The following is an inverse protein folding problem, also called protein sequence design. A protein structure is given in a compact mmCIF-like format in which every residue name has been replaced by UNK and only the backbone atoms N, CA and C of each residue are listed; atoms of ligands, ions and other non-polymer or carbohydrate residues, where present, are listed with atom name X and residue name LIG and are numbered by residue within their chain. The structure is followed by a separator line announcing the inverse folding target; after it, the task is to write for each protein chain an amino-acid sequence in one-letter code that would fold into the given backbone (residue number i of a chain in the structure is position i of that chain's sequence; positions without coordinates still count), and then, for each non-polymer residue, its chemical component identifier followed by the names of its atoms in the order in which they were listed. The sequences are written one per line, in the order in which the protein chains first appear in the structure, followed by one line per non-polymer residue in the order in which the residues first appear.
data_IF_920947478063
#
_entry.id   IF_920947478063
#
_cell.length_a   1.000
_cell.length_b   1.000
_cell.length_c   1.000
_cell.angle_alpha   90.00
_cell.angle_beta   90.00
_cell.angle_gamma   90.00
#
_symmetry.space_group_name_H-M   'P 1'
#
loop_
_entity.id
_entity.type
_entity.pdbx_description
1 polymer ?
#
# COMPACT_ATOMS: atom_id res chain seq x y z
N UNK A 1 -8.58 -8.80 -22.33
CA UNK A 1 -7.30 -8.59 -23.03
C UNK A 1 -6.70 -8.89 -21.40
N UNK A 2 -5.87 -10.07 -21.63
CA UNK A 2 -5.06 -10.31 -20.23
C UNK A 2 -4.14 -9.09 -20.35
N UNK A 3 -4.21 -8.16 -18.66
CA UNK A 3 -3.71 -6.93 -18.56
C UNK A 3 -2.10 -7.47 -17.82
N UNK A 4 -1.15 -7.83 -18.64
CA UNK A 4 0.24 -8.28 -18.26
C UNK A 4 0.27 -7.41 -17.25
N UNK A 5 1.15 -7.21 -16.10
CA UNK A 5 1.69 -6.65 -14.74
C UNK A 5 3.30 -6.10 -15.26
N UNK A 6 3.66 -6.69 -16.22
CA UNK A 6 5.23 -6.63 -16.99
C UNK A 6 5.09 -5.04 -17.14
N UNK A 7 6.47 -4.37 -16.86
CA UNK A 7 6.54 -3.33 -16.91
C UNK A 7 7.62 -3.12 -18.23
N UNK A 8 7.42 -1.78 -18.76
CA UNK A 8 8.10 -1.30 -19.80
C UNK A 8 7.93 0.28 -19.98
N UNK A 9 8.77 0.79 -20.75
CA UNK A 9 9.19 2.23 -20.47
C UNK A 9 8.85 2.60 -22.76
N UNK A 10 8.07 3.79 -22.49
CA UNK A 10 7.96 4.47 -23.81
C UNK A 10 8.91 5.33 -23.23
N UNK A 11 9.73 6.06 -25.35
CA UNK A 11 10.94 6.69 -24.85
C UNK A 11 10.30 8.46 -24.66
N UNK A 12 8.60 8.96 -24.73
CA UNK A 12 8.27 9.85 -24.45
C UNK A 12 7.14 9.97 -23.14
N UNK A 13 6.63 8.93 -23.34
CA UNK A 13 5.26 9.00 -21.80
C UNK A 13 6.24 8.88 -20.51
N UNK A 14 7.33 7.94 -20.65
CA UNK A 14 8.14 6.96 -19.39
C UNK A 14 7.34 5.75 -18.80
N UNK A 15 7.46 5.22 -17.84
CA UNK A 15 7.01 3.79 -17.89
C UNK A 15 5.76 4.01 -17.63
N UNK A 16 5.27 2.51 -17.97
CA UNK A 16 4.00 1.95 -18.11
C UNK A 16 4.12 0.52 -17.89
N UNK A 17 2.83 -0.40 -17.22
CA UNK A 17 2.38 -1.55 -17.10
C UNK A 17 1.77 -2.05 -18.42
N UNK A 18 2.11 -3.30 -18.65
CA UNK A 18 1.61 -3.93 -20.38
C UNK A 18 2.27 -4.11 -21.08
N UNK A 19 1.48 -3.88 -22.35
CA UNK A 19 2.15 -4.67 -23.47
C UNK A 19 2.61 -3.25 -24.71
N UNK A 20 1.47 -2.55 -24.51
CA UNK A 20 1.49 -1.24 -25.76
C UNK A 20 1.08 0.17 -24.43
N UNK A 21 2.12 1.23 -24.73
CA UNK A 21 1.86 2.28 -23.90
C UNK A 21 0.57 2.89 -24.23
N UNK A 22 -0.36 3.33 -22.97
CA UNK A 22 -1.28 3.67 -22.65
C UNK A 22 -2.13 4.97 -23.92
N UNK A 23 -0.79 6.10 -24.05
CA UNK A 23 -1.08 7.19 -24.24
C UNK A 23 -0.44 7.34 -25.81
N UNK A 24 -0.07 6.52 -26.78
CA UNK A 24 0.32 6.31 -27.86
C UNK A 24 0.36 5.18 -28.57
N UNK A 25 0.35 4.03 -28.26
CA UNK A 25 0.07 2.51 -28.53
C UNK A 25 1.50 2.00 -28.42
N UNK A 26 2.56 2.63 -28.40
CA UNK A 26 3.84 1.85 -28.78
C UNK A 26 4.30 1.11 -27.91
N UNK A 27 4.93 0.28 -28.30
CA UNK A 27 5.21 -0.94 -27.58
C UNK A 27 5.84 -0.39 -26.63
N UNK A 28 7.07 0.33 -26.59
CA UNK A 28 8.22 0.67 -25.69
C UNK A 28 9.49 -0.16 -25.43
N UNK A 29 10.23 0.32 -24.50
CA UNK A 29 11.47 -0.98 -24.36
C UNK A 29 10.76 -1.39 -22.91
N UNK A 30 11.27 -2.85 -23.26
CA UNK A 30 10.63 -3.88 -22.04
C UNK A 30 11.87 -3.41 -20.96
N UNK A 31 11.63 -3.18 -19.75
CA UNK A 31 11.94 -3.03 -18.20
C UNK A 31 11.91 -4.69 -17.16
N UNK A 32 10.84 -5.02 -17.16
CA UNK A 32 10.57 -6.30 -15.77
C UNK A 32 9.89 -6.45 -16.36
N UNK A 33 9.78 -8.23 -16.17
CA UNK A 33 8.35 -9.41 -16.20
C UNK A 33 7.79 -9.28 -15.07
N UNK A 34 6.69 -9.84 -15.24
CA UNK A 34 5.76 -9.47 -14.33
C UNK A 34 6.00 -9.97 -12.89
N UNK A 35 6.95 -11.62 -12.94
CA UNK A 35 7.46 -12.32 -12.14
C UNK A 35 8.45 -11.39 -10.92
N UNK A 36 9.82 -10.60 -12.29
CA UNK A 36 10.46 -9.69 -11.55
C UNK A 36 9.61 -8.10 -11.02
N UNK A 37 8.63 -7.96 -11.55
CA UNK A 37 7.88 -6.65 -11.27
C UNK A 37 7.29 -7.46 -9.44
N UNK A 38 6.66 -8.24 -9.17
CA UNK A 38 6.07 -8.99 -8.15
C UNK A 38 7.27 -8.96 -7.05
N UNK A 39 8.29 -10.11 -7.29
CA UNK A 39 9.49 -10.29 -6.65
C UNK A 39 9.84 -8.92 -6.47
N UNK A 40 10.47 -8.16 -6.47
CA UNK A 40 10.58 -6.33 -6.46
C UNK A 40 9.97 -5.65 -5.83
N UNK A 41 8.52 -5.25 -6.52
CA UNK A 41 7.69 -4.79 -5.60
C UNK A 41 7.87 -4.96 -4.10
N UNK A 42 7.50 -6.80 -4.05
CA UNK A 42 7.55 -7.38 -2.84
C UNK A 42 8.49 -6.89 -2.04
N UNK A 43 9.94 -7.34 -2.40
CA UNK A 43 10.97 -6.87 -1.76
C UNK A 43 11.10 -5.48 -1.28
N UNK A 44 10.69 -4.25 -2.16
CA UNK A 44 11.14 -2.62 -1.95
C UNK A 44 9.69 -2.81 -0.64
N UNK A 45 8.58 -3.21 -0.78
CA UNK A 45 7.44 -2.85 0.06
C UNK A 45 8.02 -3.57 1.64
N UNK A 46 8.86 -4.78 1.59
CA UNK A 46 9.31 -5.20 2.61
C UNK A 46 10.28 -4.66 3.72
N UNK A 47 11.44 -3.97 2.87
CA UNK A 47 12.31 -3.33 3.64
C UNK A 47 11.95 -1.58 3.42
N UNK A 48 10.96 -1.07 2.73
CA UNK A 48 10.51 0.11 3.19
C UNK A 48 9.61 -0.12 4.67
N UNK A 49 8.75 -0.69 4.58
CA UNK A 49 7.49 -1.18 6.02
C UNK A 49 7.63 -2.15 6.78
N UNK A 50 8.37 -2.84 6.79
CA UNK A 50 8.26 -4.25 8.00
C UNK A 50 10.13 -4.01 8.25
N UNK A 51 11.09 -4.41 7.01
CA UNK A 51 12.51 -5.46 7.97
C UNK A 51 13.22 -4.47 7.40
N UNK A 52 13.90 -3.08 7.27
CA UNK A 52 14.81 -2.48 6.28
C UNK A 52 16.16 -3.78 6.88
N UNK A 53 16.42 -3.69 8.24
CA UNK A 53 17.63 -4.50 9.04
C UNK A 53 18.00 -5.88 8.65
N UNK A 54 17.16 -6.29 7.96
CA UNK A 54 17.37 -7.29 7.30
C UNK A 54 18.01 -7.36 5.92
N UNK A 55 18.11 -6.18 5.20
CA UNK A 55 19.02 -5.62 4.53
C UNK A 55 19.70 -4.78 4.65
N UNK A 56 20.72 -4.82 5.70
CA UNK A 56 21.36 -3.65 6.56
C UNK A 56 21.08 -2.39 5.83
N UNK A 57 20.00 -2.00 5.72
CA UNK A 57 19.69 -0.44 5.26
C UNK A 57 18.95 0.06 5.90
N UNK A 58 19.84 1.29 6.69
CA UNK A 58 19.26 2.21 7.19
C UNK A 58 17.98 3.25 7.27
N UNK A 59 16.75 3.08 7.97
CA UNK A 59 15.78 3.81 7.70
C UNK A 59 15.58 5.30 8.27
N UNK A 60 15.34 6.22 8.05
CA UNK A 60 15.30 7.84 8.31
C UNK A 60 14.16 8.12 9.31
N UNK A 61 13.77 8.87 10.31
CA UNK A 61 12.56 8.82 10.66
C UNK A 61 11.80 8.95 10.13
N UNK A 62 11.72 9.77 8.95
CA UNK A 62 10.42 9.64 8.29
C UNK A 62 10.28 8.44 7.01
N UNK A 63 10.61 7.25 7.08
CA UNK A 63 11.11 6.99 6.42
C UNK A 63 11.78 6.23 5.55
N UNK A 64 12.83 7.05 4.99
CA UNK A 64 12.88 7.36 3.85
C UNK A 64 14.24 6.20 3.81
N UNK A 65 14.61 5.82 2.44
CA UNK A 65 16.28 4.97 2.76
C UNK A 65 16.67 5.42 0.85
N UNK A 66 18.27 5.01 1.04
CA UNK A 66 18.75 5.64 -0.22
C UNK A 66 18.38 4.40 -1.12
N UNK A 67 18.38 5.16 -2.70
CA UNK A 67 17.74 4.21 -3.51
C UNK A 67 19.02 3.25 -3.65
N UNK A 68 20.54 4.24 -4.00
CA UNK A 68 22.01 3.32 -4.75
C UNK A 68 21.90 2.10 -3.76
N UNK A 69 22.22 2.55 -2.66
CA UNK A 69 22.34 1.92 -1.10
C UNK A 69 21.58 0.49 -1.23
N UNK A 70 19.74 0.31 -1.53
CA UNK A 70 18.65 0.16 -1.39
C UNK A 70 19.11 -1.20 -2.62
N UNK A 71 19.57 -0.61 -3.75
CA UNK A 71 19.98 -1.58 -5.18
C UNK A 71 21.16 -2.43 -4.60
N UNK A 72 21.89 -1.79 -4.04
CA UNK A 72 23.29 -2.41 -3.51
C UNK A 72 22.75 -3.89 -2.52
N UNK A 73 21.97 -3.98 -1.80
CA UNK A 73 21.48 -4.40 -0.72
C UNK A 73 20.88 -5.40 -1.46
N UNK A 74 19.65 -5.23 -2.02
CA UNK A 74 18.95 -5.98 -2.92
C UNK A 74 19.38 -6.81 -4.09
N UNK A 75 20.66 -6.60 -4.73
CA UNK A 75 21.49 -7.68 -5.74
C UNK A 75 22.37 -8.34 -4.64
N UNK A 76 22.56 -8.02 -3.42
CA UNK A 76 23.54 -8.67 -2.29
C UNK A 76 22.71 -9.89 -2.01
N UNK A 77 21.30 -9.85 -1.41
CA UNK A 77 20.46 -10.69 -0.50
C UNK A 77 19.84 -11.66 -1.67
N UNK A 78 19.34 -11.03 -3.05
CA UNK A 78 18.61 -11.66 -3.66
C UNK A 78 19.28 -11.74 -5.16
N UNK A 79 20.01 -13.06 -5.49
CA UNK A 79 20.65 -13.48 -6.25
C UNK A 79 19.63 -13.31 -7.64
N UNK A 80 18.42 -13.11 -7.62
CA UNK A 80 17.45 -13.33 -9.06
C UNK A 80 17.76 -11.65 -9.24
N UNK A 81 17.42 -10.99 -8.32
CA UNK A 81 17.55 -9.27 -8.62
C UNK A 81 19.10 -9.15 -9.11
N UNK A 82 20.16 -9.70 -8.94
CA UNK A 82 21.61 -9.42 -9.35
C UNK A 82 21.75 -8.32 -10.59
N UNK A 83 20.74 -8.44 -11.98
CA UNK A 83 20.92 -7.12 -12.79
C UNK A 83 19.85 -6.01 -11.82
N UNK A 84 18.94 -5.51 -11.32
CA UNK A 84 18.20 -4.59 -10.74
C UNK A 84 18.92 -3.44 -10.63
N UNK A 85 18.60 -2.16 -10.67
CA UNK A 85 19.35 -0.73 -10.38
C UNK A 85 18.27 -0.26 -10.59
N UNK A 86 18.96 1.16 -10.19
CA UNK A 86 18.01 2.82 -10.24
C UNK A 86 16.85 2.46 -10.56
N UNK A 87 17.11 2.75 -12.06
CA UNK A 87 16.17 2.41 -13.04
C UNK A 87 14.72 1.37 -12.98
N UNK A 88 15.40 0.50 -12.68
CA UNK A 88 14.50 -0.53 -12.05
C UNK A 88 13.22 -0.14 -10.86
N UNK A 89 13.98 0.52 -9.68
CA UNK A 89 12.96 0.93 -8.56
C UNK A 89 12.25 1.91 -8.72
N UNK A 90 13.02 3.07 -10.00
CA UNK A 90 11.86 3.87 -10.70
C UNK A 90 10.31 3.34 -11.48
N UNK A 91 10.92 2.29 -12.58
CA UNK A 91 9.98 1.55 -12.80
C UNK A 91 9.10 1.26 -11.96
N UNK A 92 8.80 0.50 -10.80
CA UNK A 92 8.32 -0.47 -9.85
C UNK A 92 7.47 0.80 -9.32
N UNK A 93 8.05 1.81 -8.80
CA UNK A 93 7.17 2.70 -7.78
C UNK A 93 6.02 3.90 -8.74
N UNK A 94 6.68 4.41 -9.33
CA UNK A 94 6.22 5.19 -11.17
C UNK A 94 5.17 4.64 -11.73
N UNK A 95 4.66 3.11 -11.87
CA UNK A 95 3.78 2.70 -12.03
C UNK A 95 3.20 1.81 -10.59
N UNK A 96 3.23 2.56 -10.06
CA UNK A 96 2.31 2.06 -8.56
C UNK A 96 0.90 2.86 -8.55
N UNK A 97 -0.19 1.75 -8.87
CA UNK A 97 -1.74 2.59 -9.24
C UNK A 97 -2.24 3.18 -7.82
N UNK A 98 -1.39 2.57 -6.63
CA UNK A 98 -1.85 2.18 -5.33
C UNK A 98 -0.84 4.19 -4.33
N UNK A 99 -0.37 4.51 -5.33
CA UNK A 99 0.72 5.75 -4.29
C UNK A 99 1.24 5.07 -3.39
N UNK A 100 1.96 4.20 -3.31
CA UNK A 100 2.15 3.32 -1.82
C UNK A 100 3.17 4.15 -1.69
N UNK A 101 4.51 5.35 -2.35
CA UNK A 101 5.65 5.25 -2.15
C UNK A 101 6.22 6.72 -2.15
N UNK A 102 6.77 8.07 -1.86
CA UNK A 102 6.87 8.92 -2.31
C UNK A 102 8.65 9.38 -2.25
N UNK A 103 8.98 9.71 -3.07
CA UNK A 103 11.19 10.34 -3.66
C UNK A 103 11.08 11.55 -3.42
N UNK A 104 12.18 11.54 -2.48
CA UNK A 104 12.28 12.92 -2.15
C UNK A 104 13.05 14.13 -3.34
N UNK A 105 12.85 15.25 -3.16
CA UNK A 105 13.28 16.48 -3.81
C UNK A 105 13.94 16.06 -5.49
N UNK A 106 14.88 15.85 -4.35
CA UNK A 106 16.46 15.19 -5.43
C UNK A 106 15.85 14.04 -5.98
N UNK A 107 15.35 13.03 -5.66
CA UNK A 107 14.83 11.60 -6.05
C UNK A 107 15.93 10.73 -5.91
N UNK A 108 16.90 11.16 -4.69
CA UNK A 108 17.93 10.08 -4.58
C UNK A 108 17.64 9.07 -2.89
N UNK A 109 16.00 9.39 -2.56
CA UNK A 109 15.63 8.65 -1.26
C UNK A 109 14.39 8.27 -1.59
N UNK A 110 13.87 7.35 -1.04
CA UNK A 110 12.71 6.52 -1.19
C UNK A 110 11.98 6.83 -0.09
N UNK A 111 10.81 6.35 0.38
CA UNK A 111 9.96 6.02 1.26
C UNK A 111 9.10 5.13 0.85
N UNK A 112 7.76 4.37 2.21
CA UNK A 112 6.47 4.28 1.38
C UNK A 112 5.71 5.11 2.44
N UNK A 113 4.64 5.42 1.73
CA UNK A 113 3.75 6.89 2.72
C UNK A 113 2.47 5.76 3.46
N UNK A 114 2.33 4.71 3.44
CA UNK A 114 1.35 4.03 4.54
C UNK A 114 2.11 2.42 4.83
N UNK A 115 1.44 1.83 5.86
CA UNK A 115 1.35 0.07 5.64
C UNK A 115 2.67 0.27 6.42
N UNK A 116 3.44 0.81 7.76
CA UNK A 116 4.65 0.47 8.18
C UNK A 116 4.31 -0.17 9.21
N UNK A 117 4.90 -1.24 9.91
CA UNK A 117 4.69 -1.66 11.48
C UNK A 117 6.08 -1.38 12.10
N UNK A 118 7.53 -1.00 11.43
CA UNK A 118 8.05 -0.03 12.05
C UNK A 118 8.05 1.38 12.24
N UNK A 119 8.23 2.03 13.30
CA UNK A 119 8.31 3.19 13.73
C UNK A 119 8.82 4.08 13.03
N UNK A 120 7.78 4.78 11.98
CA UNK A 120 8.26 5.92 11.38
C UNK A 120 7.31 7.15 11.40
N UNK A 121 7.66 8.43 11.48
CA UNK A 121 6.18 9.79 11.93
C UNK A 121 6.22 9.82 9.81
N UNK A 122 4.92 10.15 10.02
CA UNK A 122 4.40 10.23 8.45
C UNK A 122 3.48 11.87 8.61
N UNK A 123 4.02 12.76 10.27
CA UNK A 123 3.26 13.69 9.99
C UNK A 123 3.34 14.87 9.30
N UNK A 124 4.55 14.44 8.08
CA UNK A 124 5.05 15.61 7.79
C UNK A 124 3.81 15.73 5.79
N UNK A 125 3.28 14.65 6.18
CA UNK A 125 2.54 14.12 4.62
C UNK A 125 1.03 15.11 4.43
N UNK A 126 0.56 15.47 3.70
CA UNK A 126 -0.05 16.33 3.48
C UNK A 126 -1.72 15.98 4.23
N UNK A 127 -1.94 17.25 4.80
CA UNK A 127 -3.24 16.82 5.73
C UNK A 127 -4.96 17.70 5.36
N UNK A 128 -4.75 18.30 4.02
CA UNK A 128 -5.94 18.73 3.43
C UNK A 128 -6.14 17.55 2.28
N UNK A 129 -7.29 18.59 1.97
CA UNK A 129 -8.88 17.37 1.39
C UNK A 129 -8.95 16.20 1.60
N UNK A 130 -8.83 16.41 2.85
CA UNK A 130 -9.83 15.02 3.51
C UNK A 130 -11.19 15.04 2.83
N UNK A 131 -11.83 14.02 2.36
CA UNK A 131 -12.87 13.53 2.75
C UNK A 131 -14.12 13.66 3.68
N UNK A 132 -15.54 14.31 3.94
CA UNK A 132 -16.08 14.09 4.52
C UNK A 132 -16.48 12.54 5.22
N UNK A 133 -16.31 11.68 4.69
CA UNK A 133 -16.37 10.10 4.86
C UNK A 133 -15.57 9.31 4.58
N UNK A 134 -14.56 8.65 5.52
CA UNK A 134 -13.54 7.62 4.94
C UNK A 134 -14.29 6.42 5.57
N UNK A 135 -13.81 5.37 4.80
CA UNK A 135 -14.07 3.51 5.43
C UNK A 135 -13.39 3.19 5.71
N UNK A 136 -13.40 2.09 6.85
CA UNK A 136 -12.31 1.48 7.44
C UNK A 136 -13.45 -0.19 7.22
N UNK A 137 -12.71 -1.01 6.82
CA UNK A 137 -13.33 -2.62 6.73
C UNK A 137 -13.30 -3.70 8.19
N UNK A 138 -14.41 -3.63 8.72
CA UNK A 138 -14.63 -4.58 9.21
C UNK A 138 -15.58 -5.70 9.62
N UNK A 139 -15.62 -6.81 10.54
CA UNK A 139 -16.59 -7.67 11.15
C UNK A 139 -17.51 -7.02 12.21
N UNK A 140 -18.59 -7.77 12.11
CA UNK A 140 -19.74 -7.61 13.19
C UNK A 140 -18.96 -7.63 14.60
N UNK A 141 -18.38 -8.52 14.65
CA UNK A 141 -17.79 -9.02 15.77
C UNK A 141 -16.91 -7.68 16.13
N UNK A 142 -16.07 -7.14 15.44
CA UNK A 142 -15.17 -6.20 15.71
C UNK A 142 -15.56 -5.21 16.18
N UNK A 143 -16.69 -4.87 15.17
CA UNK A 143 -17.38 -3.73 15.32
C UNK A 143 -17.82 -3.49 16.70
N UNK A 144 -18.55 -4.11 17.53
CA UNK A 144 -19.19 -4.26 18.97
C UNK A 144 -18.02 -3.72 19.78
N UNK A 145 -16.60 -4.25 19.52
CA UNK A 145 -15.34 -3.67 20.16
C UNK A 145 -14.92 -2.35 19.56
N UNK A 146 -15.23 -2.46 19.08
CA UNK A 146 -14.40 -0.99 18.12
C UNK A 146 -15.35 0.60 18.81
N UNK A 147 -16.84 0.07 19.00
CA UNK A 147 -17.91 1.29 19.18
C UNK A 147 -17.90 1.36 20.53
N UNK A 148 -16.85 0.56 20.90
CA UNK A 148 -16.90 1.24 22.55
C UNK A 148 -15.13 1.69 22.95
N UNK A 149 -14.40 1.14 21.89
CA UNK A 149 -12.74 2.06 21.99
C UNK A 149 -12.58 2.66 21.41
N UNK A 150 -13.08 2.71 19.79
CA UNK A 150 -12.29 3.45 18.83
C UNK A 150 -11.59 2.74 18.26
N UNK A 151 -10.83 3.07 16.92
CA UNK A 151 -10.02 2.49 16.01
C UNK A 151 -9.06 2.81 16.68
N UNK A 152 -7.76 2.19 16.99
CA UNK A 152 -6.43 1.76 16.85
C UNK A 152 -5.73 1.41 16.50
N UNK A 153 -4.30 1.28 15.52
CA UNK A 153 -3.37 0.45 14.78
C UNK A 153 -3.24 -0.24 15.69
N UNK A 154 -3.75 -1.51 14.92
CA UNK A 154 -3.39 -3.19 15.27
C UNK A 154 -2.12 -3.63 15.04
N UNK A 155 -2.05 -4.23 13.86
CA UNK A 155 -0.02 -4.91 13.32
C UNK A 155 0.16 -3.57 12.61
N UNK A 156 0.02 -2.75 12.67
CA UNK A 156 0.90 -1.22 12.13
C UNK A 156 0.89 -0.35 13.36
N UNK A 157 1.43 1.15 12.62
CA UNK A 157 1.97 2.13 13.36
C UNK A 157 0.39 3.11 13.72
N UNK A 158 -0.05 3.19 12.76
CA UNK A 158 -1.32 3.67 12.05
C UNK A 158 -2.89 3.44 11.37
N UNK A 159 -3.57 4.00 11.96
CA UNK A 159 -4.60 3.07 11.06
C UNK A 159 -5.01 3.69 9.67
N UNK A 160 -5.17 3.24 9.22
CA UNK A 160 -5.42 2.85 7.48
C UNK A 160 -6.94 3.03 7.26
N UNK A 161 -7.08 4.15 6.81
CA UNK A 161 -8.83 4.56 5.98
C UNK A 161 -8.93 4.91 4.38
N UNK A 162 -9.81 4.37 3.94
CA UNK A 162 -9.99 4.66 2.66
C UNK A 162 -10.95 5.52 2.51
N UNK A 163 -10.37 6.74 1.31
CA UNK A 163 -12.02 7.55 0.51
C UNK A 163 -12.72 6.65 -0.45
N UNK A 164 -12.33 5.53 -0.74
CA UNK A 164 -13.15 4.76 -1.71
C UNK A 164 -13.86 3.71 -0.70
N UNK A 165 -14.78 3.26 -0.69
CA UNK A 165 -15.80 2.47 -0.01
C UNK A 165 -15.11 0.53 -0.49
N UNK A 166 -15.37 0.74 -2.06
CA UNK A 166 -14.59 -0.79 -2.86
C UNK A 166 -13.56 -0.72 -2.58
N UNK A 167 -11.98 0.20 -2.29
CA UNK A 167 -10.60 0.12 -2.09
C UNK A 167 -10.68 -0.35 -0.39
N UNK A 168 -12.01 -0.10 0.37
CA UNK A 168 -11.70 -0.33 1.47
C UNK A 168 -12.16 -1.87 2.00
N UNK A 169 -13.41 -2.12 0.78
CA UNK A 169 -13.48 -3.10 0.70
C UNK A 169 -12.78 -4.46 0.62
N UNK A 170 -12.15 -4.46 -0.62
CA UNK A 170 -11.05 -5.07 -0.84
C UNK A 170 -9.80 -5.17 -0.28
N UNK A 171 -9.82 -4.07 0.68
CA UNK A 171 -8.48 -4.15 1.86
C UNK A 171 -8.97 -5.14 2.55
N UNK A 172 -10.48 -5.35 3.32
CA UNK A 172 -10.97 -6.07 4.06
C UNK A 172 -10.91 -7.43 3.57
N UNK A 173 -10.92 -7.65 2.56
CA UNK A 173 -11.09 -9.05 2.33
C UNK A 173 -10.00 -9.83 2.44
N UNK A 174 -8.47 -9.22 2.48
CA UNK A 174 -7.59 -9.84 3.34
C UNK A 174 -7.81 -10.31 4.42
N UNK A 175 -8.22 -10.03 5.00
CA UNK A 175 -8.75 -10.02 6.73
C UNK A 175 -10.17 -10.50 7.09
N UNK A 176 -11.19 -10.33 5.95
CA UNK A 176 -12.54 -10.95 6.54
C UNK A 176 -12.86 -12.07 5.49
N UNK A 177 -13.87 -12.76 5.15
CA UNK A 177 -14.45 -12.93 3.88
C UNK A 177 -15.77 -12.78 3.84
N UNK A 178 -16.68 -12.06 4.53
CA UNK A 178 -17.13 -10.79 4.32
C UNK A 178 -17.01 -9.24 5.34
N UNK A 179 -16.18 -8.74 4.56
CA UNK A 179 -15.93 -7.81 5.63
C UNK A 179 -16.88 -6.95 5.57
N UNK A 180 -17.96 -5.90 6.45
CA UNK A 180 -18.75 -4.37 6.52
C UNK A 180 -17.68 -3.26 6.34
N UNK A 181 -18.17 -2.32 5.81
CA UNK A 181 -17.03 -0.96 5.90
C UNK A 181 -17.99 -0.14 7.17
N UNK A 182 -17.43 1.02 8.01
CA UNK A 182 -17.42 1.80 8.93
C UNK A 182 -17.41 2.64 8.08
N UNK A 183 -18.02 3.55 7.89
CA UNK A 183 -18.19 4.75 7.52
C UNK A 183 -17.47 5.85 8.56
N UNK A 184 -16.50 6.92 8.56
CA UNK A 184 -15.93 7.10 9.46
C UNK A 184 -16.18 8.90 9.10
N UNK A 185 -16.96 9.84 9.76
CA UNK A 185 -16.86 11.36 9.79
C UNK A 185 -15.91 11.79 10.27
N UNK A 186 -14.94 12.15 9.28
CA UNK A 186 -13.64 12.74 9.00
C UNK A 186 -13.72 14.24 9.98
N UNK A 187 -14.59 15.00 9.88
CA UNK A 187 -14.64 16.25 10.56
C UNK A 187 -14.76 15.63 12.45
N UNK A 188 -15.50 14.81 12.50
CA UNK A 188 -15.62 14.17 14.69
C UNK A 188 -14.18 13.86 14.84
N UNK A 189 -13.29 13.54 13.46
CA UNK A 189 -11.74 13.14 13.93
C UNK A 189 -10.97 14.22 14.19
N UNK A 190 -11.73 15.12 13.36
CA UNK A 190 -10.46 16.34 13.54
C UNK A 190 -10.86 17.05 14.63
N UNK A 191 -12.27 17.27 14.69
CA UNK A 191 -12.74 18.00 16.01
C UNK A 191 -12.34 17.22 17.20
N UNK A 192 -12.25 15.86 17.33
CA UNK A 192 -11.33 15.87 18.63
C UNK A 192 -9.95 15.65 18.92
N UNK A 193 -9.52 16.50 17.70
CA UNK A 193 -7.60 17.34 18.07
C UNK A 193 -7.07 15.86 17.13
N UNK A 194 -7.45 14.75 16.81
CA UNK A 194 -6.79 14.29 15.44
C UNK A 194 -6.74 14.80 14.76
N UNK A 195 -5.41 14.26 13.85
CA UNK A 195 -4.92 14.63 12.11
C UNK A 195 -5.11 13.55 11.58
N UNK A 196 -5.70 13.43 10.46
CA UNK A 196 -5.92 12.93 9.15
C UNK A 196 -4.53 13.00 8.05
N UNK A 197 -3.49 12.27 7.35
CA UNK A 197 -2.85 12.94 6.79
C UNK A 197 -3.05 11.89 5.72
N UNK A 198 -3.18 12.31 4.26
CA UNK A 198 -3.02 11.83 2.97
C UNK A 198 -2.62 10.95 2.46
N UNK A 199 -2.09 9.96 2.03
CA UNK A 199 -1.23 8.91 2.44
C UNK A 199 -0.66 8.06 1.09
N UNK A 200 -1.46 7.92 0.19
CA UNK A 200 -1.70 7.17 -1.11
C UNK A 200 -3.38 7.59 -1.90
N UNK A 201 -3.18 7.34 -2.87
CA UNK A 201 -4.48 7.80 -4.37
C UNK A 201 -5.77 7.46 -3.65
N UNK A 202 -5.84 6.89 -2.72
CA UNK A 202 -7.17 6.55 -1.79
C UNK A 202 -7.23 6.43 -0.29
N UNK A 203 -5.72 6.49 0.05
CA UNK A 203 -5.40 6.03 1.43
C UNK A 203 -5.13 6.99 2.48
N UNK A 204 -5.66 7.22 3.52
CA UNK A 204 -6.20 7.71 4.65
C UNK A 204 -5.45 7.78 5.53
N UNK A 205 -4.24 8.33 6.77
CA UNK A 205 -4.05 7.66 8.40
C UNK A 205 -4.20 8.52 9.34
N UNK A 206 -4.54 7.94 10.70
CA UNK A 206 -4.45 8.83 11.79
C UNK A 206 -3.79 7.77 12.70
N UNK A 207 -3.79 8.27 14.02
CA UNK A 207 -3.61 7.68 14.88
C UNK A 207 -4.52 6.98 15.84
N UNK A 208 -5.75 7.88 15.57
CA UNK A 208 -7.10 7.02 16.61
C UNK A 208 -7.75 7.72 15.60
N UNK A 209 -8.79 6.77 15.78
CA UNK A 209 -10.75 7.21 15.62
C UNK A 209 -11.40 7.14 16.65
N UNK A 210 -12.03 8.18 17.20
CA UNK A 210 -13.02 8.45 17.95
C UNK A 210 -14.57 7.19 17.65
N UNK A 211 -14.92 7.10 18.81
CA UNK A 211 -15.98 5.93 18.51
C UNK A 211 -17.50 6.72 18.09
N UNK A 212 -16.89 8.18 18.34
CA UNK A 212 -18.66 9.11 17.88
C UNK A 212 -18.21 9.60 16.64
N UNK A 213 -17.01 9.23 15.51
CA UNK A 213 -16.79 9.33 14.27
C UNK A 213 -17.64 8.47 13.71
N UNK A 214 -17.61 7.40 14.45
CA UNK A 214 -18.25 5.88 13.78
C UNK A 214 -19.59 5.69 13.58
N UNK A 215 -20.11 5.23 12.20
CA UNK A 215 -21.53 4.98 11.51
C UNK A 215 -21.86 3.58 11.85
N UNK A 216 -22.86 3.69 11.63
CA UNK A 216 -23.46 2.01 11.71
C UNK A 216 -22.40 1.49 10.28
N UNK A 217 -21.97 -0.43 10.59
CA UNK A 217 -21.16 -0.54 9.23
C UNK A 217 -22.39 -1.32 8.23
N UNK A 218 -22.30 -1.14 6.99
CA UNK A 218 -23.13 -1.26 5.84
C UNK A 218 -22.32 -2.11 5.07
N UNK A 219 -23.03 -3.34 4.16
CA UNK A 219 -22.46 -4.07 3.54
C UNK A 219 -21.44 -3.19 2.37
N UNK A 220 -20.83 -3.82 1.60
CA UNK A 220 -20.38 -3.32 0.37
C UNK A 220 -21.28 -4.21 -0.90
N UNK A 221 -22.20 -2.68 -1.64
CA UNK A 221 -23.28 -3.00 -2.25
C UNK A 221 -22.91 -3.43 -3.99
N UNK A 222 -21.27 -2.66 -4.11
CA UNK A 222 -20.67 -2.92 -5.25
C UNK A 222 -19.92 -4.19 -5.71
N UNK A 223 -19.55 -4.65 -6.68
CA UNK A 223 -18.36 -5.57 -7.52
C UNK A 223 -17.31 -5.29 -7.55
N UNK A 224 -16.26 -6.60 -7.01
CA UNK A 224 -15.05 -6.88 -7.33
C UNK A 224 -15.00 -7.99 -8.31
N UNK A 225 -14.25 -7.03 -9.28
CA UNK A 225 -13.52 -7.86 -10.35
C UNK A 225 -13.30 -9.74 -10.11
N UNK A 226 -12.73 -10.33 -10.64
CA UNK A 226 -12.47 -11.74 -10.34
C UNK A 226 -11.28 -12.07 -10.38
N UNK A 227 -10.62 -11.22 -11.12
CA UNK A 227 -8.82 -11.40 -11.32
C UNK A 227 -8.66 -10.99 -9.90
N UNK A 228 -9.22 -9.78 -9.31
CA UNK A 228 -8.93 -9.34 -7.46
C UNK A 228 -9.24 -10.13 -6.78
N UNK A 229 -10.38 -10.42 -6.97
CA UNK A 229 -11.09 -11.36 -5.79
C UNK A 229 -9.83 -13.17 -5.81
N UNK A 230 -9.07 -13.80 -7.25
CA UNK A 230 -8.61 -14.43 -7.12
C UNK A 230 -7.37 -14.68 -6.71
N UNK A 231 -6.80 -13.25 -6.54
CA UNK A 231 -5.76 -12.77 -6.18
C UNK A 231 -5.59 -12.66 -4.37
N UNK A 232 -6.38 -12.24 -4.21
CA UNK A 232 -7.02 -12.01 -2.64
C UNK A 232 -6.65 -13.58 -2.35
N UNK A 233 -8.05 -14.41 -2.82
CA UNK A 233 -7.77 -15.88 -2.71
C UNK A 233 -6.40 -16.97 -2.50
N UNK A 234 -5.74 -16.37 -3.64
CA UNK A 234 -4.41 -17.17 -4.01
C UNK A 234 -3.56 -16.15 -2.95
N UNK A 235 -4.02 -15.24 -2.03
CA UNK A 235 -2.83 -14.51 -1.17
C UNK A 235 -3.10 -15.13 0.19
N UNK A 236 -4.06 -15.29 0.85
CA UNK A 236 -4.56 -16.09 1.86
C UNK A 236 -4.35 -17.48 2.03
N UNK A 237 -4.26 -18.38 0.62
CA UNK A 237 -4.31 -19.72 0.76
C UNK A 237 -2.76 -19.51 0.78
N UNK A 238 -1.60 -18.98 0.29
CA UNK A 238 -0.16 -18.64 0.46
C UNK A 238 0.41 -18.28 1.74
N UNK A 239 -0.90 -17.60 2.78
CA UNK A 239 -0.59 -17.29 3.99
C UNK A 239 -0.21 -18.64 5.03
N UNK A 240 -1.69 -19.33 4.64
CA UNK A 240 -2.62 -20.22 5.68
C UNK A 240 -0.91 -21.35 5.32
N UNK A 241 -0.99 -21.38 4.32
CA UNK A 241 0.11 -22.55 3.72
C UNK A 241 1.53 -22.34 4.88
N UNK A 242 2.20 -20.89 4.54
CA UNK A 242 3.65 -20.47 5.21
C UNK A 242 3.23 -20.78 6.86
N UNK A 243 1.89 -20.44 7.26
CA UNK A 243 1.51 -20.29 8.38
C UNK A 243 1.63 -22.01 9.23
N UNK A 244 1.34 -22.97 8.25
CA UNK A 244 1.33 -24.10 8.46
C UNK A 244 2.59 -24.93 8.83
N UNK A 245 3.58 -24.47 7.62
CA UNK A 245 4.80 -24.93 7.67
C UNK A 245 5.62 -24.50 8.35
N UNK A 246 5.60 -23.54 9.32
CA UNK A 246 5.94 -22.61 10.58
C UNK A 246 7.11 -21.72 9.93
N UNK A 247 6.60 -20.80 8.68
CA UNK A 247 7.35 -20.08 8.34
C UNK A 247 6.80 -18.53 8.93
#
# INVERSE_FOLDING_TARGET
MVLTNQIRKCPVHGYFKGTSCPQCGEEGKFILSEEEVDILGRTITKILRHKPEKYHLEIDEHGYVNIDEMVQEIRFYNRRLHFVGPSHIYAVILTDGKGRYQLSDNKRYLRATYGHTIDVDLSDLPSDGIPEILYYPTSEEEFDILKENGILPSDRRWVHLSSSAEKAYIAGLYHFDSPLLIPIKSNVVLESGEKIYHAGQEVFICKFVPPESMMEPQRFEGSVDEETLQEIKLSKEKKIKARQEGW
#
